data_IF_347223301289
#
_entry.id   IF_347223301289
#
_cell.length_a   1.000
_cell.length_b   1.000
_cell.length_c   1.000
_cell.angle_alpha   90.00
_cell.angle_beta   90.00
_cell.angle_gamma   90.00
#
_symmetry.space_group_name_H-M   'P 1'
#
loop_
_entity.id
_entity.type
_entity.pdbx_description
1 polymer ?
#
# COMPACT_ATOMS: atom_id res chain seq x y z
N UNK A 1 -10.13 21.34 11.69
CA UNK A 1 -9.71 20.37 10.98
C UNK A 1 -10.56 19.32 10.47
N UNK A 2 -11.58 18.95 9.89
CA UNK A 2 -13.07 18.18 9.65
C UNK A 2 -12.54 16.48 9.81
N UNK A 3 -13.37 16.00 10.48
CA UNK A 3 -13.63 14.70 9.87
C UNK A 3 -12.69 13.48 8.72
N UNK A 4 -13.33 15.08 7.75
CA UNK A 4 -13.47 15.05 6.05
C UNK A 4 -11.79 14.55 5.66
N UNK A 5 -11.16 15.54 6.07
CA UNK A 5 -9.25 15.99 6.03
C UNK A 5 -8.63 14.35 6.54
N UNK A 6 -9.12 13.82 7.89
CA UNK A 6 -8.45 13.36 8.08
C UNK A 6 -8.86 11.63 7.85
N UNK A 7 -10.04 11.54 7.10
CA UNK A 7 -10.39 10.52 6.13
C UNK A 7 -9.37 10.83 4.79
N UNK A 8 -9.09 11.76 4.20
CA UNK A 8 -8.87 12.14 2.65
C UNK A 8 -7.05 11.90 3.22
N UNK A 9 -6.58 12.03 4.07
CA UNK A 9 -4.79 12.07 4.55
C UNK A 9 -5.24 10.37 4.84
N UNK A 10 -5.78 9.67 5.42
CA UNK A 10 -5.62 8.17 5.58
C UNK A 10 -5.71 7.41 3.81
N UNK A 11 -6.91 7.78 3.50
CA UNK A 11 -6.41 7.24 1.97
C UNK A 11 -5.45 7.29 0.97
N UNK A 12 -5.10 8.72 1.34
CA UNK A 12 -3.85 8.62 0.41
C UNK A 12 -2.43 8.40 0.84
N UNK A 13 -2.64 8.35 2.14
CA UNK A 13 -1.64 7.23 2.91
C UNK A 13 -1.56 5.97 2.24
N UNK A 14 -2.59 5.43 1.97
CA UNK A 14 -2.92 3.87 1.88
C UNK A 14 -2.31 3.74 0.10
N UNK A 15 -3.03 4.81 -0.82
CA UNK A 15 -2.66 4.41 -1.97
C UNK A 15 -1.10 4.64 -2.36
N UNK A 16 -0.15 5.79 -1.18
CA UNK A 16 1.12 5.66 -1.44
C UNK A 16 1.96 4.50 -0.73
N UNK A 17 1.28 4.19 0.11
CA UNK A 17 1.74 3.17 0.45
C UNK A 17 1.63 1.39 -0.50
N UNK A 18 0.81 1.49 -1.32
CA UNK A 18 0.35 0.51 -2.12
C UNK A 18 1.24 0.91 -3.39
N UNK A 19 1.50 2.01 -3.91
CA UNK A 19 2.48 2.70 -5.00
C UNK A 19 4.04 2.43 -4.82
N UNK A 20 4.26 2.57 -3.55
CA UNK A 20 6.05 2.14 -3.17
C UNK A 20 6.01 0.59 -3.04
N UNK A 21 4.95 0.02 -2.57
CA UNK A 21 5.56 -1.49 -2.32
C UNK A 21 5.48 -2.21 -3.74
N UNK A 22 4.50 -1.74 -4.28
CA UNK A 22 3.61 -2.86 -5.52
C UNK A 22 4.42 -2.18 -6.84
N UNK A 23 3.93 -0.60 -6.89
CA UNK A 23 4.17 -0.31 -8.27
C UNK A 23 6.01 0.37 -8.60
N UNK A 24 6.43 0.73 -7.71
CA UNK A 24 7.76 0.85 -7.07
C UNK A 24 8.83 0.31 -6.91
N UNK A 25 7.98 -1.19 -6.67
CA UNK A 25 8.69 -2.74 -5.87
C UNK A 25 9.70 -2.81 -5.02
N UNK A 26 9.71 -1.31 -4.00
CA UNK A 26 10.41 -1.39 -2.80
C UNK A 26 9.71 -2.24 -1.37
N UNK A 27 10.43 -2.55 -0.59
CA UNK A 27 10.42 -3.05 0.15
C UNK A 27 9.10 -2.59 1.54
N UNK A 28 8.51 -3.58 1.91
CA UNK A 28 7.70 -3.11 3.53
C UNK A 28 8.09 -2.36 4.09
N UNK A 29 9.67 -2.61 4.55
CA UNK A 29 10.12 -2.35 5.53
C UNK A 29 10.53 -0.02 4.69
N UNK A 30 10.39 -0.13 4.17
CA UNK A 30 10.52 1.35 3.30
C UNK A 30 9.44 2.01 3.38
N UNK A 31 7.86 1.56 3.06
CA UNK A 31 6.67 1.84 3.72
C UNK A 31 6.71 2.10 4.21
N UNK A 32 7.00 1.49 5.43
CA UNK A 32 6.79 1.09 7.37
C UNK A 32 7.47 2.10 7.82
N UNK A 33 8.49 2.53 7.78
CA UNK A 33 9.14 3.66 8.17
C UNK A 33 8.98 5.04 7.80
N UNK A 34 8.54 5.10 6.31
CA UNK A 34 8.02 6.04 5.76
C UNK A 34 6.70 6.57 6.84
N UNK A 35 5.67 5.92 7.10
CA UNK A 35 4.72 5.95 7.51
C UNK A 35 4.47 5.75 9.17
N UNK A 36 5.70 5.53 9.53
CA UNK A 36 5.24 5.02 11.15
C UNK A 36 4.85 4.09 11.88
N UNK A 37 4.72 3.02 10.83
CA UNK A 37 3.78 1.71 10.99
C UNK A 37 4.21 0.59 10.88
N UNK A 38 3.88 -0.76 11.30
CA UNK A 38 4.23 -1.84 11.04
C UNK A 38 4.47 -2.53 10.15
N UNK A 39 5.20 -3.36 9.54
CA UNK A 39 5.11 -3.92 8.25
C UNK A 39 4.26 -5.02 8.25
N UNK A 40 3.63 -5.20 9.15
CA UNK A 40 2.36 -6.23 9.01
C UNK A 40 1.47 -5.41 8.97
N UNK A 41 0.97 -3.93 9.20
CA UNK A 41 0.05 -3.13 8.82
C UNK A 41 0.34 -2.87 7.36
N UNK A 42 1.53 -2.50 6.81
CA UNK A 42 1.83 -2.20 5.70
C UNK A 42 1.47 -2.98 4.46
N UNK A 43 1.62 -4.32 4.85
CA UNK A 43 1.53 -5.92 4.10
C UNK A 43 -0.16 -5.74 4.52
N UNK A 44 -0.63 -5.65 5.05
CA UNK A 44 -2.23 -5.81 5.24
C UNK A 44 -3.14 -4.38 4.10
N UNK A 45 -2.27 -3.47 4.17
CA UNK A 45 -2.97 -2.10 3.42
C UNK A 45 -2.82 -2.74 1.84
N UNK A 46 -1.50 -2.95 1.55
CA UNK A 46 -0.96 -3.48 -0.01
C UNK A 46 -1.87 -4.47 -0.33
N UNK A 47 -2.08 -5.53 0.55
CA UNK A 47 -3.02 -6.76 0.18
C UNK A 47 -4.68 -6.49 0.06
N UNK A 48 -4.91 -5.27 0.99
CA UNK A 48 -6.56 -4.94 0.63
C UNK A 48 -6.83 -3.79 -0.49
N UNK A 49 -5.75 -3.08 -0.99
CA UNK A 49 -6.14 -2.19 -2.10
C UNK A 49 -6.26 -3.60 -3.14
N UNK A 50 -5.04 -4.12 -2.98
CA UNK A 50 -4.73 -4.96 -4.83
C UNK A 50 -5.80 -5.67 -4.73
N UNK A 51 -6.60 -6.17 -3.39
CA UNK A 51 -7.62 -7.05 -3.36
C UNK A 51 -7.09 -8.69 -3.68
N UNK A 52 -5.84 -8.96 -2.74
CA UNK A 52 -5.13 -10.41 -2.70
C UNK A 52 -4.66 -10.34 -1.12
N UNK A 53 -4.38 -11.81 -0.98
CA UNK A 53 -4.21 -12.47 -0.06
C UNK A 53 -2.68 -12.00 0.14
N UNK A 54 -1.86 -11.83 -0.52
CA UNK A 54 -0.03 -12.40 -0.68
C UNK A 54 0.39 -10.65 -1.87
N UNK A 55 1.53 -10.78 -0.85
CA UNK A 55 2.10 -9.63 -1.79
C UNK A 55 2.92 -9.72 -2.71
N UNK A 56 2.95 -11.55 -3.15
CA UNK A 56 3.40 -12.25 -4.61
C UNK A 56 2.05 -11.62 -5.47
N UNK A 57 1.07 -12.37 -5.26
CA UNK A 57 -0.57 -12.01 -5.81
C UNK A 57 -0.36 -10.55 -6.42
N UNK A 58 -0.35 -9.52 -5.67
CA UNK A 58 -0.37 -8.52 -5.43
C UNK A 58 0.61 -7.50 -6.21
N UNK A 59 1.94 -8.01 -6.36
CA UNK A 59 2.77 -7.65 -7.41
C UNK A 59 2.73 -8.34 -8.88
N UNK A 60 2.04 -9.44 -9.12
CA UNK A 60 1.93 -10.41 -9.88
C UNK A 60 0.28 -9.99 -10.90
N UNK A 61 -0.55 -9.30 -10.31
CA UNK A 61 -1.55 -8.95 -10.92
C UNK A 61 -1.12 -7.53 -11.27
N UNK A 62 -0.40 -6.54 -11.02
CA UNK A 62 -0.03 -5.62 -11.86
C UNK A 62 0.99 -5.67 -12.67
N UNK A 63 1.75 -6.62 -12.90
CA UNK A 63 2.34 -6.82 -13.82
C UNK A 63 1.74 -7.72 -15.05
N UNK A 64 0.42 -8.01 -14.96
CA UNK A 64 -0.89 -8.44 -15.71
C UNK A 64 -1.53 -7.41 -16.08
N UNK A 65 -1.59 -6.68 -15.51
CA UNK A 65 -2.65 -5.72 -15.86
C UNK A 65 -2.09 -3.89 -16.92
N UNK A 66 -0.72 -4.23 -17.32
CA UNK A 66 -0.23 -3.62 -18.54
C UNK A 66 -0.24 -4.17 -19.42
N UNK A 67 -0.99 -3.99 -20.43
CA UNK A 67 -1.98 -4.21 -21.93
C UNK A 67 -2.21 -3.09 -22.45
#
# INVERSE_FOLDING_TARGET
MTEWNRLMSTVLRNIDIHRIVVMEGQALAVAAAKYDISRNRAMQIVCRLAGTRTLTEAREKQKGGTK
#
